data_IF_936535175710
#
_entry.id   IF_936535175710
#
_cell.length_a   1.000
_cell.length_b   1.000
_cell.length_c   1.000
_cell.angle_alpha   90.00
_cell.angle_beta   90.00
_cell.angle_gamma   90.00
#
_symmetry.space_group_name_H-M   'P 1'
#
loop_
_entity.id
_entity.type
_entity.pdbx_description
1 polymer ?
#
# COMPACT_ATOMS: atom_id res chain seq x y z
N UNK A 1 -4.71 -18.79 -3.67
CA UNK A 1 -3.77 -18.17 -3.65
C UNK A 1 -2.82 -18.18 -2.64
N UNK A 2 -1.21 -18.17 -3.42
CA UNK A 2 0.02 -17.84 -2.64
C UNK A 2 -0.22 -16.41 -1.85
N UNK A 3 0.24 -16.38 -0.78
CA UNK A 3 0.24 -16.06 0.44
C UNK A 3 0.87 -14.01 0.05
N UNK A 4 2.42 -14.59 -1.02
CA UNK A 4 3.09 -13.59 -1.47
C UNK A 4 2.77 -13.17 -3.09
N UNK A 5 1.72 -12.98 -3.18
CA UNK A 5 1.21 -12.19 -4.45
C UNK A 5 2.05 -10.38 -4.72
N UNK A 6 1.97 -9.94 -3.49
CA UNK A 6 3.10 -8.67 -3.51
C UNK A 6 4.56 -9.03 -3.89
N UNK A 7 5.11 -9.91 -4.09
CA UNK A 7 6.23 -10.31 -4.43
C UNK A 7 6.69 -10.22 -5.51
N UNK A 8 7.71 -10.17 -6.67
CA UNK A 8 8.01 -11.23 -7.52
C UNK A 8 7.93 -12.98 -7.05
N UNK A 9 7.15 -13.42 -8.02
CA UNK A 9 7.28 -14.90 -7.79
C UNK A 9 8.42 -15.57 -8.73
N UNK A 10 8.92 -14.70 -9.70
CA UNK A 10 10.22 -15.02 -10.37
C UNK A 10 10.62 -14.01 -10.90
N UNK A 11 12.97 -14.17 -10.79
CA UNK A 11 13.19 -12.94 -11.39
C UNK A 11 12.65 -12.76 -12.54
N UNK A 12 12.13 -11.15 -12.43
CA UNK A 12 11.75 -10.43 -13.54
C UNK A 12 12.45 -8.94 -14.13
N UNK A 13 12.41 -8.80 -15.20
CA UNK A 13 12.86 -7.47 -16.01
C UNK A 13 12.35 -6.52 -16.12
N UNK A 14 12.16 -5.56 -15.83
CA UNK A 14 11.61 -4.40 -16.49
C UNK A 14 11.74 -4.05 -17.64
N UNK A 15 10.10 -2.98 -18.11
CA UNK A 15 10.48 -2.57 -19.15
C UNK A 15 11.40 -1.38 -19.18
N UNK A 16 11.83 -0.85 -17.95
CA UNK A 16 12.78 0.29 -18.17
C UNK A 16 14.66 -0.73 -17.72
N UNK A 17 14.85 -1.81 -18.00
CA UNK A 17 15.83 -2.37 -17.87
C UNK A 17 16.35 -3.05 -16.41
N UNK A 18 15.51 -2.57 -15.20
CA UNK A 18 15.71 -3.29 -14.15
C UNK A 18 15.26 -4.37 -13.62
N UNK A 19 16.41 -5.03 -12.91
CA UNK A 19 16.44 -6.59 -12.86
C UNK A 19 15.61 -6.18 -11.10
N UNK A 20 14.50 -7.29 -11.29
CA UNK A 20 13.96 -7.79 -9.91
C UNK A 20 14.15 -9.16 -9.63
N UNK A 21 14.72 -9.52 -8.32
CA UNK A 21 14.82 -10.64 -7.82
C UNK A 21 13.32 -11.31 -7.39
N UNK A 22 13.42 -12.45 -7.37
CA UNK A 22 12.57 -13.21 -6.20
C UNK A 22 12.28 -12.81 -4.98
N UNK A 23 11.03 -12.64 -4.85
CA UNK A 23 10.70 -12.12 -3.18
C UNK A 23 10.69 -10.50 -3.38
N UNK A 24 11.08 -9.57 -4.26
CA UNK A 24 11.24 -8.48 -3.69
C UNK A 24 9.89 -7.86 -4.14
N UNK A 25 9.69 -6.63 -3.42
CA UNK A 25 8.30 -5.57 -3.95
C UNK A 25 9.20 -4.72 -4.56
N UNK A 26 8.36 -3.92 -5.55
CA UNK A 26 8.85 -2.70 -6.66
C UNK A 26 7.44 -2.21 -7.29
N UNK A 27 7.61 -0.83 -6.76
CA UNK A 27 6.19 -0.12 -7.08
C UNK A 27 6.39 -0.06 -8.27
N UNK A 28 7.46 0.27 -9.05
CA UNK A 28 7.48 0.67 -10.63
C UNK A 28 7.20 -0.25 -11.18
N UNK A 29 6.69 -1.53 -11.07
CA UNK A 29 6.28 -2.32 -11.95
C UNK A 29 5.15 -2.06 -12.75
N UNK A 30 4.32 -1.45 -11.75
CA UNK A 30 3.00 -0.87 -12.62
C UNK A 30 2.96 0.69 -12.82
N UNK A 31 3.87 1.30 -13.13
CA UNK A 31 4.26 2.61 -13.39
C UNK A 31 4.97 2.72 -14.48
N UNK A 32 4.48 2.76 -15.43
CA UNK A 32 5.08 3.33 -16.82
C UNK A 32 5.54 5.27 -16.53
N UNK A 33 6.63 6.09 -17.12
CA UNK A 33 7.02 6.89 -17.67
C UNK A 33 7.51 6.86 -15.95
N UNK A 34 8.91 8.43 -15.91
CA UNK A 34 10.17 8.99 -14.93
C UNK A 34 10.87 9.50 -15.73
N UNK A 35 11.89 10.29 -15.00
CA UNK A 35 12.53 11.58 -15.38
C UNK A 35 12.19 11.91 -16.33
N UNK A 36 11.07 12.95 -15.97
CA UNK A 36 10.68 14.53 -16.24
C UNK A 36 9.21 14.08 -17.27
N UNK A 37 8.70 13.06 -17.51
CA UNK A 37 8.17 12.39 -18.11
C UNK A 37 6.46 12.20 -17.07
N UNK A 38 5.24 12.44 -17.52
CA UNK A 38 4.13 12.04 -17.35
C UNK A 38 4.12 10.29 -16.42
N UNK A 39 3.72 10.37 -14.77
CA UNK A 39 3.55 8.60 -14.89
C UNK A 39 2.32 8.44 -15.08
N UNK A 40 2.34 7.16 -15.59
CA UNK A 40 1.20 6.35 -16.19
C UNK A 40 1.16 4.98 -15.65
N UNK A 41 -0.09 4.45 -15.05
CA UNK A 41 -0.63 3.31 -14.63
C UNK A 41 -0.52 2.30 -15.52
N UNK A 42 0.72 1.46 -15.55
CA UNK A 42 0.10 -0.01 -16.56
C UNK A 42 -0.23 -0.89 -16.04
N UNK A 43 -1.08 -1.47 -16.32
CA UNK A 43 -1.86 -2.87 -15.91
C UNK A 43 -1.60 -4.06 -16.17
N UNK A 44 -1.28 -4.69 -15.35
CA UNK A 44 -0.78 -6.09 -15.61
C UNK A 44 -2.02 -7.12 -16.36
N UNK A 45 -1.23 -8.50 -16.98
CA UNK A 45 -2.51 -9.70 -17.12
C UNK A 45 -2.86 -9.87 -15.87
N UNK A 46 -4.34 -10.07 -15.76
CA UNK A 46 -5.17 -10.37 -15.13
C UNK A 46 -4.88 -12.26 -14.28
N UNK A 47 -3.97 -13.09 -15.18
CA UNK A 47 -3.68 -14.57 -15.46
C UNK A 47 -2.49 -14.50 -14.33
N UNK A 48 -1.41 -13.44 -14.35
CA UNK A 48 -0.44 -12.98 -13.71
C UNK A 48 -0.67 -12.74 -12.32
N UNK A 49 -1.49 -11.96 -11.71
CA UNK A 49 -1.98 -11.90 -10.62
C UNK A 49 -3.56 -11.78 -9.97
N UNK A 50 -4.00 -13.16 -10.41
CA UNK A 50 -5.73 -12.83 -9.77
C UNK A 50 -5.98 -12.88 -8.71
N UNK A 51 -5.95 -11.74 -8.09
CA UNK A 51 -6.43 -11.04 -6.79
C UNK A 51 -7.88 -10.93 -6.59
N UNK A 52 -8.61 -11.00 -7.72
CA UNK A 52 -10.11 -10.51 -7.70
C UNK A 52 -10.55 -12.17 -8.76
N UNK A 53 -9.68 -13.01 -8.81
CA UNK A 53 -9.77 -13.98 -10.08
C UNK A 53 -9.79 -13.45 -11.62
N UNK A 54 -10.04 -14.02 -12.38
CA UNK A 54 -10.28 -13.82 -13.95
C UNK A 54 -10.71 -14.54 -14.62
N UNK A 55 -11.19 -14.00 -16.25
CA UNK A 55 -12.27 -14.88 -16.59
C UNK A 55 -13.96 -14.77 -16.79
N UNK A 56 -14.43 -15.71 -16.51
CA UNK A 56 -16.01 -15.70 -15.93
C UNK A 56 -16.30 -15.71 -14.36
N UNK A 57 -15.57 -16.20 -13.80
CA UNK A 57 -15.01 -16.28 -12.08
C UNK A 57 -14.57 -14.61 -11.54
N UNK A 58 -14.62 -13.89 -12.46
CA UNK A 58 -13.98 -13.08 -12.07
C UNK A 58 -14.38 -12.10 -11.17
N UNK A 59 -14.28 -11.47 -10.17
CA UNK A 59 -15.10 -10.52 -9.13
C UNK A 59 -15.80 -9.68 -9.25
N UNK A 60 -17.06 -9.19 -9.76
CA UNK A 60 -17.66 -8.51 -10.11
C UNK A 60 -17.72 -7.48 -8.97
N UNK A 61 -17.24 -7.19 -7.38
CA UNK A 61 -16.63 -6.17 -7.13
C UNK A 61 -15.70 -5.19 -6.64
N UNK A 62 -15.08 -6.28 -8.14
CA UNK A 62 -13.31 -5.59 -8.00
C UNK A 62 -13.07 -3.72 -8.23
N UNK A 63 -14.22 -3.37 -8.99
CA UNK A 63 -13.90 -1.39 -9.65
C UNK A 63 -14.47 -1.21 -8.45
N UNK A 64 -15.61 -1.49 -7.65
CA UNK A 64 -16.22 -0.68 -6.39
C UNK A 64 -14.67 -1.26 -5.05
N UNK A 65 -14.39 -2.52 -5.08
CA UNK A 65 -13.10 -2.50 -4.00
C UNK A 65 -11.68 -1.60 -4.74
N UNK A 66 -12.04 -1.18 -5.97
CA UNK A 66 -10.67 -0.03 -5.99
C UNK A 66 -11.24 1.20 -5.56
N UNK A 67 -12.42 1.63 -5.75
CA UNK A 67 -12.68 2.78 -5.24
C UNK A 67 -12.46 3.39 -4.12
N UNK A 68 -13.19 1.73 -3.53
CA UNK A 68 -13.07 2.00 -1.71
C UNK A 68 -11.76 1.93 -1.24
N UNK A 69 -10.77 1.18 -1.62
CA UNK A 69 -9.32 1.40 -1.64
C UNK A 69 -8.56 2.70 -1.50
N UNK A 70 -9.00 3.30 -2.72
CA UNK A 70 -8.31 5.03 -3.12
C UNK A 70 -9.05 5.54 -2.29
N UNK A 71 -10.07 5.49 -1.80
CA UNK A 71 -10.75 6.76 -1.30
C UNK A 71 -10.18 6.75 0.23
N UNK A 72 -10.39 5.28 0.60
CA UNK A 72 -9.57 5.19 2.47
C UNK A 72 -8.62 5.79 1.90
N UNK A 73 -7.61 5.23 1.06
CA UNK A 73 -6.26 5.57 1.30
C UNK A 73 -6.22 7.29 0.82
N UNK A 74 -6.70 7.97 0.14
CA UNK A 74 -6.64 9.49 -0.26
C UNK A 74 -6.87 9.32 0.98
N UNK A 75 -7.74 9.85 1.89
CA UNK A 75 -8.76 10.24 2.95
C UNK A 75 -7.32 10.26 4.34
N UNK A 76 -6.83 9.30 4.26
CA UNK A 76 -5.81 8.46 5.54
C UNK A 76 -4.36 9.31 4.96
N UNK A 77 -4.27 9.39 3.84
CA UNK A 77 -2.76 10.27 3.61
C UNK A 77 -3.27 11.61 3.29
N UNK A 78 -4.47 12.30 3.14
CA UNK A 78 -4.51 13.69 3.36
C UNK A 78 -4.44 14.32 4.31
N UNK A 79 -4.90 13.60 5.49
CA UNK A 79 -5.10 14.22 7.09
C UNK A 79 -3.91 13.68 8.25
N UNK A 80 -3.40 12.72 7.59
CA UNK A 80 -1.96 11.88 8.45
C UNK A 80 -1.22 11.70 7.70
N UNK A 81 0.12 11.45 8.88
CA UNK A 81 0.84 11.15 8.41
C UNK A 81 1.30 9.86 9.14
N UNK A 82 1.36 8.60 8.33
CA UNK A 82 1.47 7.37 8.57
C UNK A 82 3.17 7.19 8.83
N UNK A 83 3.24 6.31 10.13
CA UNK A 83 4.64 6.39 10.49
C UNK A 83 4.68 4.81 11.30
N UNK A 84 5.34 3.89 10.74
CA UNK A 84 5.67 2.68 11.22
C UNK A 84 6.19 2.42 12.41
N UNK A 85 5.26 1.54 13.31
CA UNK A 85 6.40 1.72 14.80
C UNK A 85 7.33 0.47 14.97
N UNK A 86 8.71 1.29 15.11
CA UNK A 86 9.31 0.27 14.71
C UNK A 86 10.64 1.02 13.56
N UNK A 87 10.33 1.81 12.85
CA UNK A 87 11.40 2.69 12.34
C UNK A 87 11.38 2.01 10.83
N UNK A 88 10.49 1.35 10.21
CA UNK A 88 10.20 0.93 8.71
C UNK A 88 11.67 0.52 7.82
N UNK A 89 12.82 0.16 8.84
CA UNK A 89 14.52 0.12 8.34
C UNK A 89 14.61 -1.31 7.80
N UNK A 90 13.63 -2.60 8.52
CA UNK A 90 14.19 -3.59 7.99
C UNK A 90 12.96 -3.80 7.86
N UNK A 91 13.03 -4.63 6.29
CA UNK A 91 11.93 -5.33 5.51
C UNK A 91 11.69 -6.71 5.62
N UNK A 92 12.60 -7.32 6.99
CA UNK A 92 12.42 -8.82 7.32
C UNK A 92 11.35 -9.00 8.60
N UNK A 93 11.00 -7.94 9.16
CA UNK A 93 9.81 -7.65 10.24
C UNK A 93 8.64 -7.27 9.42
N UNK A 94 8.35 -7.11 8.34
CA UNK A 94 7.26 -6.78 7.18
C UNK A 94 6.60 -8.41 6.57
N UNK A 95 7.81 -9.02 6.42
CA UNK A 95 7.43 -10.18 6.18
C UNK A 95 7.27 -11.85 6.71
N UNK A 96 7.61 -11.26 8.32
CA UNK A 96 7.28 -12.62 9.49
C UNK A 96 6.14 -11.52 10.12
N UNK A 97 5.10 -10.93 10.07
CA UNK A 97 3.73 -10.80 10.08
C UNK A 97 2.97 -11.61 9.94
N UNK A 98 2.49 -12.21 11.38
CA UNK A 98 1.57 -13.44 11.11
C UNK A 98 0.34 -13.49 10.54
N UNK A 99 0.02 -14.29 9.37
CA UNK A 99 -1.48 -13.99 8.79
C UNK A 99 -2.23 -14.67 9.61
N UNK A 100 -3.08 -14.57 9.14
CA UNK A 100 -4.83 -15.09 9.73
C UNK A 100 -5.43 -15.74 8.28
N UNK A 101 -5.56 -16.93 8.23
CA UNK A 101 -6.63 -17.70 6.97
C UNK A 101 -7.84 -17.51 7.24
N UNK A 102 -8.55 -16.56 6.81
CA UNK A 102 -9.97 -16.43 6.80
C UNK A 102 -10.82 -16.08 5.95
N UNK A 103 -12.25 -15.38 5.73
CA UNK A 103 -12.59 -15.18 5.07
C UNK A 103 -11.65 -14.02 3.65
N UNK A 104 -10.49 -13.20 4.44
CA UNK A 104 -10.29 -12.61 3.92
C UNK A 104 -8.37 -13.04 4.24
N UNK A 105 -7.35 -12.53 3.81
CA UNK A 105 -6.24 -12.99 4.16
C UNK A 105 -5.90 -11.65 5.58
N UNK A 106 -5.59 -11.76 6.69
CA UNK A 106 -5.18 -10.12 7.45
C UNK A 106 -4.55 -10.66 8.46
N UNK A 107 -3.78 -9.52 8.51
CA UNK A 107 -2.43 -9.52 9.95
C UNK A 107 -2.95 -10.22 10.98
N UNK A 108 -2.69 -11.18 11.72
CA UNK A 108 -3.00 -11.44 12.88
C UNK A 108 -3.33 -10.70 14.25
N UNK A 109 -2.37 -9.50 14.11
CA UNK A 109 -2.53 -8.93 15.06
C UNK A 109 -2.48 -6.71 14.57
N UNK A 110 -2.77 -7.08 13.22
CA UNK A 110 -2.95 -5.73 12.47
C UNK A 110 -1.22 -5.17 12.57
N UNK A 111 -1.33 -4.17 11.48
CA UNK A 111 -0.26 -3.36 11.42
C UNK A 111 0.20 -2.20 12.26
N UNK A 112 1.37 -2.25 12.84
CA UNK A 112 1.49 -1.67 14.12
C UNK A 112 2.21 -0.40 13.35
N UNK A 113 0.91 1.16 13.40
CA UNK A 113 1.51 2.27 12.80
C UNK A 113 1.50 3.41 13.95
N UNK A 114 1.54 4.41 13.70
CA UNK A 114 1.22 5.85 14.24
C UNK A 114 1.09 7.06 13.22
N UNK A 115 0.08 7.32 13.96
CA UNK A 115 -0.99 8.70 12.58
C UNK A 115 -0.41 9.54 13.32
N UNK A 116 -0.01 10.77 12.92
CA UNK A 116 0.22 12.15 12.97
C UNK A 116 -0.67 13.10 12.33
N UNK A 117 -1.50 14.15 12.71
CA UNK A 117 -2.20 14.59 11.81
C UNK A 117 -1.09 15.78 11.41
N UNK A 118 -1.40 15.88 9.93
CA UNK A 118 -0.99 16.66 8.93
C UNK A 118 -1.20 18.28 8.83
N UNK A 119 -0.46 18.78 9.35
CA UNK A 119 -0.97 20.36 9.36
C UNK A 119 -1.18 20.37 7.94
N UNK A 120 -2.43 21.16 8.27
CA UNK A 120 -3.40 21.93 6.99
C UNK A 120 -2.21 23.15 6.70
N UNK A 121 -1.36 23.49 5.35
CA UNK A 121 -1.45 24.81 4.95
C UNK A 121 -2.63 25.12 5.02
N UNK A 122 -3.26 26.31 5.81
CA UNK A 122 -4.22 27.30 5.08
C UNK A 122 -3.53 28.37 4.19
N UNK A 123 -4.40 28.35 2.98
CA UNK A 123 -4.52 29.55 2.16
C UNK A 123 -4.24 30.71 2.28
N UNK A 124 -4.38 31.52 3.49
CA UNK A 124 -3.51 32.73 4.30
C UNK A 124 -2.98 31.97 5.31
N UNK A 125 -1.41 32.63 5.36
CA UNK A 125 -0.26 31.91 5.91
C UNK A 125 -0.14 32.41 6.83
N UNK A 126 -1.56 32.04 7.77
CA UNK A 126 -1.08 32.13 9.48
C UNK A 126 -0.90 31.24 10.27
N UNK A 127 0.28 31.07 10.37
CA UNK A 127 0.41 29.82 11.31
C UNK A 127 -0.11 29.59 12.97
N UNK A 128 -1.19 29.24 12.69
CA UNK A 128 -2.57 28.53 14.36
C UNK A 128 -0.59 27.67 15.00
N UNK A 129 -0.29 28.98 16.16
CA UNK A 129 0.23 28.31 16.83
C UNK A 129 0.14 28.30 18.14
N UNK A 130 -0.86 26.88 18.27
CA UNK A 130 -1.43 26.02 19.35
C UNK A 130 -1.48 24.57 18.68
N UNK A 131 -1.00 23.88 19.90
CA UNK A 131 -0.83 22.20 19.75
C UNK A 131 0.65 21.50 20.15
N UNK A 132 0.83 22.15 21.30
CA UNK A 132 2.21 21.38 21.83
C UNK A 132 1.33 19.91 22.16
N UNK A 133 1.39 18.90 22.14
CA UNK A 133 1.26 17.48 22.35
C UNK A 133 0.53 17.23 21.37
N UNK A 134 1.38 16.81 19.90
CA UNK A 134 1.28 15.70 19.36
C UNK A 134 0.92 14.76 19.55
N UNK A 135 -0.48 14.25 20.18
CA UNK A 135 -1.30 12.73 20.69
C UNK A 135 -1.04 12.05 19.28
N UNK A 136 0.41 10.55 19.69
CA UNK A 136 1.04 9.55 18.55
C UNK A 136 -0.40 8.96 19.43
N UNK A 137 -1.41 8.68 18.58
CA UNK A 137 -2.53 7.54 18.81
C UNK A 137 -1.88 6.42 17.98
N UNK A 138 -1.05 5.27 18.66
CA UNK A 138 -0.28 3.86 18.28
C UNK A 138 -2.37 3.12 17.69
N UNK A 139 -2.22 3.01 16.52
CA UNK A 139 -3.22 2.37 15.54
C UNK A 139 -2.45 1.11 14.97
N UNK A 140 -3.74 0.12 14.97
CA UNK A 140 -3.65 -1.32 14.85
C UNK A 140 -4.06 -1.01 12.91
N UNK A 141 -3.99 -0.93 11.95
CA UNK A 141 -4.60 -0.90 10.76
C UNK A 141 -4.75 -2.38 10.28
N UNK A 142 -6.01 -2.75 9.94
CA UNK A 142 -6.67 -4.01 9.41
C UNK A 142 -6.77 -3.67 8.25
N UNK A 143 -5.33 -4.04 7.35
CA UNK A 143 -5.59 -4.44 5.73
C UNK A 143 -6.16 -5.56 5.41
N UNK A 144 -7.55 -5.68 4.96
CA UNK A 144 -8.12 -6.86 4.35
C UNK A 144 -7.85 -6.64 3.07
N UNK A 145 -7.03 -7.59 2.21
CA UNK A 145 -7.61 -7.57 0.24
C UNK A 145 -8.45 -9.02 0.34
#
# INVERSE_FOLDING_TARGET
MPINSRLTVDNDVLPDGIRVRKGEFKLKRWLDGGNGESVCFRPSYQWKYPVFHCGARMCLGKEMAYVQMKFMTAAVMAEFEVLPVGGGKNGRRMADLPYMLSLLLKLRRGLPIRLRKRRRRDSKGRRSTKDHESSYHDFHIYVCV
#
